data_IF_841070833535
#
_entry.id   IF_841070833535
#
_cell.length_a   1.000
_cell.length_b   1.000
_cell.length_c   1.000
_cell.angle_alpha   90.00
_cell.angle_beta   90.00
_cell.angle_gamma   90.00
#
_symmetry.space_group_name_H-M   'P 1'
#
loop_
_entity.id
_entity.type
_entity.pdbx_description
1 polymer ?
#
# COMPACT_ATOMS: atom_id res chain seq x y z
N UNK A 1 9.22 13.06 28.29
CA UNK A 1 9.06 12.19 27.46
C UNK A 1 10.06 12.68 26.24
N UNK A 2 11.25 12.06 25.86
CA UNK A 2 12.34 12.84 24.83
C UNK A 2 11.57 12.82 23.37
N UNK A 3 11.81 13.27 23.21
CA UNK A 3 11.40 13.44 21.53
C UNK A 3 12.09 12.81 20.72
N UNK A 4 13.10 12.09 20.77
CA UNK A 4 13.57 10.77 19.97
C UNK A 4 13.13 9.69 20.08
N UNK A 5 11.75 9.55 21.31
CA UNK A 5 11.03 8.18 21.07
C UNK A 5 9.79 8.22 20.18
N UNK A 6 9.60 9.64 19.81
CA UNK A 6 8.04 10.12 19.61
C UNK A 6 7.68 9.63 17.94
N UNK A 7 9.07 10.09 16.93
CA UNK A 7 9.11 9.81 15.86
C UNK A 7 9.00 8.52 15.44
N UNK A 8 9.66 7.47 15.80
CA UNK A 8 8.98 6.33 15.03
C UNK A 8 7.54 5.57 15.68
N UNK A 9 7.21 6.12 16.74
CA UNK A 9 5.34 6.02 17.00
C UNK A 9 5.13 6.62 16.10
N UNK A 10 5.20 8.03 15.77
CA UNK A 10 4.57 8.50 14.71
C UNK A 10 3.96 8.08 13.53
N UNK A 11 5.33 7.72 12.67
CA UNK A 11 5.32 7.07 11.20
C UNK A 11 4.77 5.52 11.27
N UNK A 12 4.45 4.81 12.89
CA UNK A 12 4.12 3.85 12.35
C UNK A 12 2.28 3.70 12.76
N UNK A 13 2.03 4.76 13.57
CA UNK A 13 0.73 5.12 13.73
C UNK A 13 0.28 5.67 12.73
N UNK A 14 1.00 7.16 11.68
CA UNK A 14 0.50 7.33 10.46
C UNK A 14 0.44 6.03 9.40
N UNK A 15 1.16 4.84 9.32
CA UNK A 15 1.19 3.80 8.28
C UNK A 15 0.37 2.90 8.80
N UNK A 16 -0.03 2.81 9.90
CA UNK A 16 -1.51 1.93 10.62
C UNK A 16 -2.82 2.39 10.25
N UNK A 17 -2.73 3.63 10.50
CA UNK A 17 -3.71 4.64 9.76
C UNK A 17 -4.03 4.57 8.19
N UNK A 18 -3.16 4.73 7.33
CA UNK A 18 -3.15 4.68 6.51
C UNK A 18 -3.74 3.53 5.77
N UNK A 19 -3.06 2.42 5.94
CA UNK A 19 -3.79 0.91 5.98
C UNK A 19 -5.00 0.52 6.29
N UNK A 20 -4.95 1.00 7.49
CA UNK A 20 -6.36 0.52 7.49
C UNK A 20 -7.65 1.66 7.07
N UNK A 21 -6.87 2.41 6.93
CA UNK A 21 -7.99 3.77 5.70
C UNK A 21 -8.05 3.15 4.10
N UNK A 22 -7.19 2.49 4.00
CA UNK A 22 -7.27 1.76 2.72
C UNK A 22 -7.82 0.29 2.49
N UNK A 23 -8.26 -0.16 3.70
CA UNK A 23 -9.12 -1.73 3.92
C UNK A 23 -10.19 -0.46 4.54
N UNK A 24 -10.78 -0.25 4.11
CA UNK A 24 -11.81 0.62 4.68
C UNK A 24 -13.21 -0.38 3.81
N UNK A 25 -13.04 -1.37 3.30
CA UNK A 25 -13.97 -2.42 3.35
C UNK A 25 -14.28 -2.92 4.15
N UNK A 26 -13.18 -3.17 5.04
CA UNK A 26 -13.87 -3.56 6.77
C UNK A 26 -15.22 -2.38 7.57
N UNK A 27 -14.78 -0.72 7.03
CA UNK A 27 -15.91 -0.36 7.75
C UNK A 27 -17.10 -0.36 7.00
N UNK A 28 -17.39 -0.44 5.93
CA UNK A 28 -18.35 -0.55 5.21
C UNK A 28 -19.30 -2.05 5.25
N UNK A 29 -18.36 -2.97 5.59
CA UNK A 29 -19.12 -4.13 6.25
C UNK A 29 -19.72 -4.23 7.64
N UNK A 30 -18.90 -3.40 8.35
CA UNK A 30 -19.42 -3.22 9.86
C UNK A 30 -20.29 -2.53 9.97
N UNK A 31 -20.79 -1.40 9.07
CA UNK A 31 -21.77 -0.57 8.63
C UNK A 31 -22.67 -0.83 7.67
N UNK A 32 -22.60 -1.84 7.30
CA UNK A 32 -23.47 -2.55 6.60
C UNK A 32 -24.06 -3.78 7.51
N UNK A 33 -24.04 -3.80 8.83
CA UNK A 33 -24.20 -4.81 9.60
C UNK A 33 -23.88 -6.43 8.81
N UNK A 34 -22.56 -6.60 8.33
CA UNK A 34 -21.57 -7.56 7.72
C UNK A 34 -22.31 -8.31 6.67
N UNK A 35 -22.91 -7.61 5.66
CA UNK A 35 -23.40 -8.01 4.83
C UNK A 35 -23.02 -7.19 3.70
N UNK A 36 -23.01 -8.02 2.42
CA UNK A 36 -21.86 -7.14 1.02
C UNK A 36 -20.54 -7.76 0.93
N UNK A 37 -20.34 -8.44 1.41
CA UNK A 37 -18.68 -9.58 2.28
C UNK A 37 -18.11 -10.16 0.31
N UNK A 38 -19.58 -10.42 -0.86
CA UNK A 38 -19.45 -11.25 -2.21
C UNK A 38 -19.17 -9.74 -3.07
N UNK A 39 -19.57 -8.38 -2.55
CA UNK A 39 -19.83 -7.80 -3.21
C UNK A 39 -18.11 -6.83 -3.94
N UNK A 40 -18.14 -6.08 -5.24
CA UNK A 40 -17.16 -5.98 -6.13
C UNK A 40 -17.05 -4.40 -4.58
N UNK A 41 -15.25 -4.13 -4.31
CA UNK A 41 -15.40 -3.33 -3.28
C UNK A 41 -15.69 -1.76 -4.11
N UNK A 42 -14.89 -1.46 -5.22
CA UNK A 42 -14.79 -0.49 -6.16
C UNK A 42 -16.31 -0.10 -6.59
N UNK A 43 -17.57 -1.34 -6.33
CA UNK A 43 -18.77 -0.87 -6.44
C UNK A 43 -19.45 -0.26 -5.49
N UNK A 44 -18.95 -0.32 -4.21
CA UNK A 44 -19.48 0.15 -2.96
C UNK A 44 -19.05 1.85 -2.68
N UNK A 45 -18.30 2.36 -3.59
CA UNK A 45 -17.58 3.40 -3.61
C UNK A 45 -18.70 4.24 -4.83
N UNK A 46 -19.83 3.52 -5.60
CA UNK A 46 -19.95 4.09 -6.83
C UNK A 46 -21.62 4.88 -6.62
N UNK A 47 -21.62 6.27 -7.01
CA UNK A 47 -22.72 7.23 -6.52
C UNK A 47 -23.80 6.51 -6.07
N UNK A 48 -24.40 6.84 -5.12
CA UNK A 48 -25.87 6.48 -4.91
C UNK A 48 -25.57 4.62 -3.27
N UNK A 49 -24.76 4.57 -3.33
CA UNK A 49 -24.24 3.52 -2.19
C UNK A 49 -23.94 3.72 -0.94
N UNK A 50 -24.49 3.58 0.17
CA UNK A 50 -24.44 3.60 1.15
C UNK A 50 -22.58 4.08 1.67
N UNK A 51 -22.39 4.60 2.47
CA UNK A 51 -21.06 5.30 2.65
C UNK A 51 -20.09 5.73 1.64
N UNK A 52 -20.14 5.63 0.31
CA UNK A 52 -19.50 6.14 -0.64
C UNK A 52 -18.67 7.20 -0.78
N UNK A 53 -19.15 7.86 -0.04
CA UNK A 53 -18.16 9.31 -0.07
C UNK A 53 -17.39 9.18 0.99
N UNK A 54 -17.60 8.36 2.13
CA UNK A 54 -16.44 7.88 3.05
C UNK A 54 -15.26 7.44 2.43
N UNK A 55 -15.94 6.15 1.91
CA UNK A 55 -14.54 5.90 1.45
C UNK A 55 -13.61 6.11 0.53
N UNK A 56 -14.66 7.30 -0.44
CA UNK A 56 -13.33 8.09 -1.11
C UNK A 56 -12.81 8.89 -0.63
N UNK A 57 -13.69 9.30 0.56
CA UNK A 57 -12.47 10.27 1.43
C UNK A 57 -11.32 9.42 1.81
N UNK A 58 -11.90 8.36 2.55
CA UNK A 58 -10.24 7.84 3.47
C UNK A 58 -9.37 7.12 2.65
N UNK A 59 -9.70 6.73 0.99
CA UNK A 59 -8.78 6.65 0.14
C UNK A 59 -8.32 7.95 0.02
N UNK A 60 -8.59 8.92 -0.50
CA UNK A 60 -7.63 10.27 -0.62
C UNK A 60 -6.70 10.41 0.71
N UNK A 61 -6.89 10.28 1.54
CA UNK A 61 -6.58 10.21 2.55
C UNK A 61 -5.40 9.33 3.05
N UNK A 62 -5.48 8.40 3.09
CA UNK A 62 -4.75 7.21 2.81
C UNK A 62 -3.39 7.12 1.95
N UNK A 63 -3.96 7.95 0.71
CA UNK A 63 -3.08 8.69 -0.30
C UNK A 63 -1.90 9.15 0.18
N UNK A 64 -2.30 10.75 1.32
CA UNK A 64 -1.48 11.77 1.53
C UNK A 64 -0.98 10.85 2.56
N UNK A 65 -1.40 10.57 3.29
CA UNK A 65 -0.29 9.21 4.46
C UNK A 65 0.72 9.12 4.34
N UNK A 66 0.33 7.75 2.94
CA UNK A 66 1.60 7.00 2.70
C UNK A 66 2.41 8.03 1.77
N UNK A 67 2.38 9.11 0.72
CA UNK A 67 3.06 9.99 0.77
C UNK A 67 3.95 10.26 1.48
N UNK A 68 3.06 10.93 3.00
CA UNK A 68 3.88 11.78 3.78
C UNK A 68 5.11 10.67 4.40
N UNK A 69 5.39 9.47 4.55
CA UNK A 69 6.08 8.52 5.08
C UNK A 69 7.26 8.52 4.03
N UNK A 70 7.14 8.99 2.48
CA UNK A 70 7.90 9.11 1.95
C UNK A 70 9.89 9.39 2.04
N UNK A 71 9.66 10.67 2.66
CA UNK A 71 10.60 11.26 3.16
C UNK A 71 11.77 10.19 3.98
N UNK A 72 10.93 9.46 4.69
CA UNK A 72 11.82 8.44 6.17
C UNK A 72 11.90 7.14 5.14
N UNK A 73 11.22 7.06 4.66
CA UNK A 73 11.66 5.28 3.37
C UNK A 73 13.24 5.48 2.75
N UNK A 74 12.90 6.63 2.08
CA UNK A 74 13.89 7.58 1.09
C UNK A 74 15.60 7.31 2.21
N UNK A 75 14.96 8.03 3.26
CA UNK A 75 16.56 7.98 3.73
C UNK A 75 17.21 7.14 4.02
N UNK A 76 15.98 5.49 5.05
CA UNK A 76 16.13 4.33 5.19
C UNK A 76 17.02 3.59 3.80
N UNK A 77 16.49 3.67 2.64
CA UNK A 77 16.76 3.45 1.73
C UNK A 77 18.78 3.36 1.09
N UNK A 78 19.24 2.45 0.53
CA UNK A 78 20.73 2.63 0.19
C UNK A 78 20.29 3.60 -0.96
N UNK A 79 21.20 4.75 -1.53
CA UNK A 79 21.39 5.73 -2.62
C UNK A 79 21.91 4.85 -3.66
N UNK A 80 20.50 5.17 -4.87
CA UNK A 80 20.59 4.00 -6.13
C UNK A 80 19.15 4.43 -7.05
N UNK A 81 19.53 4.04 -8.17
CA UNK A 81 17.90 3.56 -9.30
C UNK A 81 16.84 3.37 -8.57
N UNK A 82 16.96 1.60 -8.22
CA UNK A 82 15.98 1.40 -7.19
C UNK A 82 15.55 1.57 -6.16
N UNK A 83 16.26 3.01 -5.27
CA UNK A 83 15.72 3.44 -4.54
C UNK A 83 14.56 4.34 -5.16
N UNK A 84 14.99 5.11 -5.45
CA UNK A 84 14.10 6.67 -6.73
C UNK A 84 13.14 5.50 -7.06
N UNK A 85 13.21 4.72 -8.18
CA UNK A 85 12.38 3.78 -8.21
C UNK A 85 11.11 3.18 -7.24
N UNK A 86 11.63 3.18 -6.47
CA UNK A 86 10.47 2.34 -5.07
C UNK A 86 10.08 3.88 -4.64
N UNK A 87 10.63 4.98 -4.90
CA UNK A 87 9.69 6.26 -4.23
C UNK A 87 8.64 6.56 -5.48
N UNK A 88 9.29 7.12 -6.28
CA UNK A 88 8.42 7.30 -7.14
C UNK A 88 7.40 6.58 -8.24
N UNK A 89 7.44 5.44 -7.59
CA UNK A 89 6.23 4.30 -7.78
C UNK A 89 5.01 4.04 -6.60
N UNK A 90 5.40 4.39 -5.59
CA UNK A 90 4.45 4.97 -4.47
C UNK A 90 3.88 6.72 -4.42
N UNK A 91 4.42 7.23 -4.89
CA UNK A 91 3.88 8.42 -5.35
C UNK A 91 2.65 7.90 -6.57
N UNK A 92 3.52 7.38 -7.50
CA UNK A 92 2.12 6.88 -8.88
C UNK A 92 1.30 5.92 -8.02
N UNK A 93 1.51 5.38 -7.15
CA UNK A 93 0.50 4.19 -6.35
C UNK A 93 -0.63 5.30 -5.67
N UNK A 94 -0.13 6.40 -5.08
CA UNK A 94 -0.63 7.26 -4.52
C UNK A 94 -2.04 8.31 -4.83
N UNK A 95 -1.12 8.78 -6.42
CA UNK A 95 -2.11 9.27 -7.60
C UNK A 95 -2.79 8.80 -8.35
N UNK A 96 -2.07 7.42 -8.58
CA UNK A 96 -3.88 6.53 -9.08
C UNK A 96 -4.95 5.96 -8.38
N UNK A 97 -4.44 5.81 -7.10
CA UNK A 97 -5.46 5.39 -6.34
C UNK A 97 -6.65 6.77 -5.70
N UNK A 98 -5.75 8.03 -5.76
CA UNK A 98 -6.88 8.82 -5.38
C UNK A 98 -7.28 9.64 -6.91
N UNK A 99 -6.99 9.42 -7.88
CA UNK A 99 -8.08 9.36 -9.26
C UNK A 99 -9.25 8.47 -9.59
N UNK A 100 -8.56 7.23 -9.18
CA UNK A 100 -9.91 6.03 -8.55
C UNK A 100 -10.88 6.63 -7.84
N UNK A 101 -10.79 6.95 -6.85
CA UNK A 101 -11.43 7.39 -5.50
C UNK A 101 -12.02 8.78 -6.07
N UNK A 102 -11.46 9.96 -6.50
CA UNK A 102 -12.45 10.76 -7.30
C UNK A 102 -13.30 10.37 -8.57
N UNK A 103 -12.74 9.44 -9.37
CA UNK A 103 -13.57 9.26 -10.52
C UNK A 103 -14.10 7.68 -10.12
N UNK A 104 -14.90 7.79 -9.27
CA UNK A 104 -15.34 6.09 -8.73
C UNK A 104 -15.96 5.85 -10.23
N UNK A 105 -16.27 4.14 -9.94
CA UNK A 105 -17.25 3.16 -10.72
C UNK A 105 -18.48 4.08 -10.85
N UNK A 106 -19.15 4.01 -12.04
CA UNK A 106 -20.83 4.61 -12.31
C UNK A 106 -21.95 3.81 -11.89
N UNK A 107 -22.04 2.80 -11.55
CA UNK A 107 -22.94 1.98 -10.36
C UNK A 107 -22.37 1.16 -9.86
N UNK A 108 -23.50 0.85 -8.82
CA UNK A 108 -23.48 0.08 -7.85
C UNK A 108 -23.31 -1.51 -8.47
N UNK A 109 -23.60 -1.91 -7.01
CA UNK A 109 -23.29 -4.01 -7.19
C UNK A 109 -25.04 -3.94 -7.73
N UNK A 110 -24.27 -4.99 -8.85
CA UNK A 110 -25.90 -5.77 -9.89
C UNK A 110 -26.31 -4.60 -10.94
N UNK A 111 -25.62 -3.51 -10.94
CA UNK A 111 -26.25 -2.36 -11.92
C UNK A 111 -25.42 -2.25 -13.38
N UNK A 112 -26.27 -2.04 -14.44
CA UNK A 112 -25.57 -2.43 -15.55
C UNK A 112 -25.64 -1.06 -16.12
N UNK A 113 -24.24 0.07 -15.97
CA UNK A 113 -23.96 1.35 -16.71
C UNK A 113 -23.56 1.12 -18.36
N UNK A 114 -24.19 1.78 -19.12
CA UNK A 114 -24.28 1.67 -20.66
C UNK A 114 -23.92 2.81 -21.36
N UNK A 115 -24.00 4.00 -20.50
CA UNK A 115 -24.07 5.36 -20.89
C UNK A 115 -22.73 5.28 -21.80
N UNK A 116 -22.06 6.54 -22.92
CA UNK A 116 -20.87 6.61 -23.34
C UNK A 116 -20.17 7.34 -22.08
N UNK A 117 -20.83 7.82 -21.38
CA UNK A 117 -20.13 8.64 -20.24
C UNK A 117 -19.99 7.79 -19.05
N UNK A 118 -21.00 6.41 -19.14
CA UNK A 118 -20.43 5.54 -17.75
C UNK A 118 -19.16 4.34 -18.28
N UNK A 119 -19.13 4.34 -19.40
CA UNK A 119 -17.63 3.46 -20.13
C UNK A 119 -16.31 4.66 -20.06
N UNK A 120 -16.38 5.76 -20.26
CA UNK A 120 -15.40 6.57 -19.95
C UNK A 120 -15.07 6.92 -18.34
N UNK A 121 -16.00 6.81 -17.27
CA UNK A 121 -15.69 6.55 -16.09
C UNK A 121 -14.76 5.49 -15.72
N UNK A 122 -15.54 3.99 -15.69
CA UNK A 122 -15.21 3.36 -15.59
C UNK A 122 -13.46 3.26 -16.59
N UNK A 123 -13.87 3.45 -17.60
CA UNK A 123 -12.28 3.16 -18.37
C UNK A 123 -11.36 3.94 -17.66
N UNK A 124 -11.49 5.23 -16.56
CA UNK A 124 -10.74 6.03 -16.26
C UNK A 124 -10.50 5.34 -14.28
N UNK A 125 -11.59 5.26 -14.13
CA UNK A 125 -11.66 4.42 -12.85
C UNK A 125 -10.64 2.81 -12.65
N UNK A 126 -10.33 2.12 -14.06
CA UNK A 126 -9.82 0.67 -14.15
C UNK A 126 -8.69 1.31 -14.34
N UNK A 127 -8.39 1.89 -15.60
CA UNK A 127 -7.27 2.15 -16.13
C UNK A 127 -6.19 2.93 -14.46
N UNK A 128 -6.98 4.07 -13.88
CA UNK A 128 -6.35 4.62 -12.83
C UNK A 128 -5.96 3.45 -11.41
N UNK A 129 -6.84 2.33 -11.30
CA UNK A 129 -6.34 1.24 -10.37
C UNK A 129 -5.39 0.59 -11.02
N UNK A 130 -5.28 -0.10 -11.94
CA UNK A 130 -4.36 -0.72 -12.74
C UNK A 130 -2.82 0.00 -12.73
N UNK A 131 -3.11 1.30 -12.82
CA UNK A 131 -1.58 1.83 -12.97
C UNK A 131 -1.34 2.30 -11.02
N UNK A 132 -1.86 2.50 -10.63
CA UNK A 132 -1.78 2.25 -8.49
C UNK A 132 -1.42 1.10 -8.20
N UNK A 133 -1.89 -0.37 -8.45
CA UNK A 133 -1.89 -1.50 -8.31
C UNK A 133 -0.51 -2.25 -8.68
N UNK A 134 -0.18 -1.24 -9.78
CA UNK A 134 0.93 -1.98 -11.16
C UNK A 134 2.45 -1.24 -10.08
N UNK A 135 2.01 -0.11 -9.84
CA UNK A 135 3.01 0.94 -9.41
C UNK A 135 3.44 0.18 -7.98
N UNK A 136 2.35 0.32 -7.28
CA UNK A 136 2.78 -0.38 -5.78
C UNK A 136 3.92 -1.82 -6.08
N UNK A 137 3.40 -2.43 -6.67
CA UNK A 137 4.01 -3.47 -6.79
C UNK A 137 5.32 -3.55 -7.10
N UNK A 138 5.79 -2.62 -8.55
CA UNK A 138 6.81 -2.31 -8.61
C UNK A 138 7.53 -1.67 -7.45
N UNK A 139 6.95 -1.07 -6.44
CA UNK A 139 7.26 0.10 -5.60
C UNK A 139 8.22 -1.58 -4.72
N UNK A 140 7.34 -2.62 -4.22
CA UNK A 140 7.46 -3.34 -3.41
C UNK A 140 8.84 -4.48 -4.15
N UNK A 141 9.01 -4.96 -5.62
CA UNK A 141 10.22 -5.02 -6.19
C UNK A 141 10.99 -4.47 -6.07
N UNK A 142 11.15 -3.05 -6.47
CA UNK A 142 12.20 -2.05 -6.14
C UNK A 142 13.07 -2.03 -4.58
N UNK A 143 11.53 -2.16 -3.93
CA UNK A 143 12.14 -1.90 -2.45
C UNK A 143 13.53 -3.48 -1.98
N UNK A 144 12.67 -4.44 -2.57
CA UNK A 144 13.66 -5.67 -2.34
C UNK A 144 14.56 -5.85 -2.96
N UNK A 145 14.83 -5.35 -3.92
CA UNK A 145 16.22 -5.35 -4.60
C UNK A 145 16.73 -4.13 -3.89
N UNK A 146 16.46 -3.46 -3.90
CA UNK A 146 17.73 -2.09 -3.23
C UNK A 146 17.87 -2.69 -1.48
N UNK A 147 17.20 -3.70 -0.71
CA UNK A 147 17.55 -3.82 0.32
C UNK A 147 17.81 -5.95 0.33
N UNK A 148 17.63 -6.37 -0.80
CA UNK A 148 18.27 -7.99 -0.86
C UNK A 148 19.55 -8.09 -0.21
N UNK A 149 20.38 -7.68 -0.04
CA UNK A 149 22.05 -7.80 0.53
C UNK A 149 22.32 -6.97 1.40
N UNK A 150 22.01 -5.45 1.99
CA UNK A 150 22.42 -5.11 3.25
C UNK A 150 21.12 -4.38 3.88
N UNK A 151 19.70 -4.57 3.63
CA UNK A 151 18.28 -4.81 4.17
C UNK A 151 18.71 -5.73 5.25
N UNK A 152 17.34 -5.21 6.14
CA UNK A 152 16.70 -6.06 7.37
C UNK A 152 16.05 -7.37 7.18
N UNK A 153 16.38 -8.37 7.23
CA UNK A 153 16.13 -9.69 6.96
C UNK A 153 14.98 -10.06 7.06
N UNK A 154 13.63 -9.12 8.09
CA UNK A 154 11.94 -8.90 7.76
C UNK A 154 11.82 -8.63 6.54
N UNK A 155 12.69 -7.39 6.46
CA UNK A 155 11.88 -6.66 5.35
C UNK A 155 11.79 -6.91 4.10
N UNK A 156 13.35 -8.12 3.82
CA UNK A 156 12.93 -8.52 2.63
C UNK A 156 12.74 -9.67 2.26
N UNK A 157 12.42 -10.35 3.42
CA UNK A 157 10.90 -11.60 3.33
C UNK A 157 9.81 -11.10 3.70
N UNK A 158 9.56 -10.12 3.72
CA UNK A 158 7.99 -9.66 3.39
C UNK A 158 7.84 -9.02 1.79
N UNK A 159 8.74 -8.43 1.67
CA UNK A 159 8.70 -7.56 -0.08
C UNK A 159 8.74 -8.64 -0.62
N UNK A 160 9.52 -9.93 -0.48
CA UNK A 160 9.53 -10.86 -1.45
C UNK A 160 8.27 -11.66 -1.63
N UNK A 161 7.72 -12.12 -0.08
CA UNK A 161 6.54 -12.79 -0.09
C UNK A 161 4.90 -11.70 -0.57
N UNK A 162 5.29 -10.47 -0.32
CA UNK A 162 3.65 -9.64 -0.88
C UNK A 162 4.52 -9.43 -2.15
N UNK A 163 4.71 -9.28 -2.93
CA UNK A 163 5.32 -9.30 -4.71
C UNK A 163 4.73 -10.72 -4.90
N UNK A 164 4.88 -11.81 -4.52
CA UNK A 164 4.69 -13.15 -4.87
C UNK A 164 2.80 -13.25 -4.74
N UNK A 165 3.01 -13.30 -3.90
CA UNK A 165 1.47 -13.42 -3.27
C UNK A 165 0.48 -12.44 -3.65
N UNK A 166 0.84 -11.24 -3.15
CA UNK A 166 -0.37 -10.00 -3.38
C UNK A 166 0.15 -9.73 -5.20
N UNK A 167 0.89 -9.36 -5.66
CA UNK A 167 1.60 -8.82 -6.85
C UNK A 167 1.14 -9.98 -7.94
N UNK A 168 1.96 -11.33 -8.37
CA UNK A 168 1.68 -12.23 -8.73
C UNK A 168 0.25 -13.14 -8.72
N UNK A 169 0.31 -13.57 -7.51
CA UNK A 169 -0.93 -14.80 -7.52
C UNK A 169 -2.25 -14.32 -7.40
N UNK A 170 -2.58 -13.33 -6.19
CA UNK A 170 -3.87 -12.45 -5.86
C UNK A 170 -4.12 -11.72 -7.05
N UNK A 171 -2.97 -11.41 -8.04
CA UNK A 171 -3.29 -10.61 -9.73
C UNK A 171 -4.30 -11.35 -10.28
N UNK A 172 -3.35 -12.69 -10.75
CA UNK A 172 -3.59 -13.53 -11.64
C UNK A 172 -4.77 -14.63 -10.86
N UNK A 173 -5.79 -14.68 -9.85
CA UNK A 173 -6.71 -14.84 -9.21
C UNK A 173 -8.04 -14.05 -9.82
N UNK A 174 -7.55 -12.57 -8.91
CA UNK A 174 -8.41 -12.02 -9.46
C UNK A 174 -9.15 -11.42 -10.65
N UNK A 175 -8.14 -11.75 -12.13
CA UNK A 175 -7.83 -11.78 -13.24
C UNK A 175 -9.06 -12.93 -14.07
N UNK A 176 -8.47 -14.18 -12.81
CA UNK A 176 -9.05 -15.03 -13.64
C UNK A 176 -10.73 -15.01 -13.27
N UNK A 177 -10.87 -14.77 -12.22
CA UNK A 177 -12.32 -14.60 -11.42
C UNK A 177 -12.79 -13.63 -12.22
N UNK A 178 -12.10 -12.68 -12.18
CA UNK A 178 -12.58 -11.70 -13.16
C UNK A 178 -13.58 -11.85 -14.63
N UNK A 179 -12.65 -13.00 -15.24
CA UNK A 179 -12.74 -13.70 -16.54
C UNK A 179 -14.28 -14.73 -16.80
N UNK A 180 -13.90 -15.32 -15.69
CA UNK A 180 -14.91 -16.79 -15.13
C UNK A 180 -16.24 -16.40 -14.66
N UNK A 181 -16.23 -15.20 -13.70
CA UNK A 181 -17.17 -14.86 -12.77
C UNK A 181 -17.75 -15.98 -12.21
N UNK A 182 -17.57 -16.96 -11.91
CA UNK A 182 -17.31 -18.58 -11.41
C UNK A 182 -16.42 -18.98 -10.38
N UNK A 183 -16.68 -18.80 -8.93
CA UNK A 183 -18.39 -18.27 -8.38
C UNK A 183 -17.98 -16.44 -8.48
N UNK A 184 -19.37 -16.16 -8.06
CA UNK A 184 -19.72 -14.94 -8.66
C UNK A 184 -18.86 -14.22 -7.32
N UNK A 185 -18.89 -14.95 -6.40
CA UNK A 185 -18.22 -14.17 -4.84
C UNK A 185 -16.59 -13.79 -4.96
N UNK A 186 -16.38 -14.34 -5.96
CA UNK A 186 -15.08 -14.80 -5.67
C UNK A 186 -13.79 -12.78 -6.51
N UNK A 187 -14.97 -12.57 -6.87
CA UNK A 187 -14.59 -11.50 -7.75
C UNK A 187 -14.00 -10.62 -6.53
N UNK A 188 -15.11 -10.29 -5.26
CA UNK A 188 -14.91 -9.57 -4.34
C UNK A 188 -14.35 -9.95 -3.46
N UNK A 189 -14.03 -11.17 -3.23
CA UNK A 189 -13.23 -12.13 -2.37
C UNK A 189 -11.35 -11.57 -2.87
N UNK A 190 -11.49 -12.15 -3.87
CA UNK A 190 -9.81 -11.90 -4.68
C UNK A 190 -9.61 -10.29 -4.60
N UNK A 191 -10.51 -9.56 -4.99
CA UNK A 191 -10.12 -7.75 -4.69
C UNK A 191 -9.82 -7.47 -3.24
N UNK A 192 -10.45 -7.72 -2.45
CA UNK A 192 -10.16 -8.21 -0.37
C UNK A 192 -8.96 -8.21 -0.46
N UNK A 193 -8.53 -9.67 -0.39
CA UNK A 193 -7.35 -10.46 -0.77
C UNK A 193 -6.03 -9.03 -1.05
N UNK A 194 -6.38 -8.69 -2.39
CA UNK A 194 -5.55 -7.86 -2.76
C UNK A 194 -5.06 -6.85 -1.93
N UNK A 195 -6.27 -6.14 -1.42
CA UNK A 195 -6.47 -4.74 -0.92
C UNK A 195 -5.40 -4.92 0.74
N UNK A 196 -5.60 -5.95 1.61
CA UNK A 196 -4.83 -6.86 2.72
C UNK A 196 -3.75 -6.76 2.16
N UNK A 197 -2.95 -7.60 1.10
CA UNK A 197 -1.61 -7.29 0.39
C UNK A 197 -1.20 -5.72 0.42
N UNK A 198 -2.03 -4.92 -0.09
CA UNK A 198 -0.98 -3.65 -0.29
C UNK A 198 -1.31 -2.76 0.82
N UNK A 199 -2.58 -3.23 1.84
CA UNK A 199 -2.34 -2.76 3.38
C UNK A 199 -1.32 -2.87 4.06
N UNK A 200 -1.20 -4.45 3.79
CA UNK A 200 0.10 -5.16 4.78
C UNK A 200 1.19 -4.29 4.37
N UNK A 201 1.75 -4.06 2.72
CA UNK A 201 2.77 -3.25 2.42
C UNK A 201 3.26 -2.00 2.74
N UNK A 202 1.61 -1.03 3.26
CA UNK A 202 1.98 -0.02 3.42
C UNK A 202 2.28 0.28 5.23
N UNK A 203 2.07 -0.91 5.53
CA UNK A 203 2.05 -1.03 7.34
C UNK A 203 3.96 -0.97 7.44
N UNK A 204 4.36 -2.33 6.03
CA UNK A 204 5.84 -2.18 6.19
C UNK A 204 6.68 -1.59 5.75
N UNK A 205 6.10 -0.48 4.80
CA UNK A 205 7.16 0.77 4.71
C UNK A 205 7.08 1.90 6.16
N UNK A 206 6.03 1.81 6.92
CA UNK A 206 6.22 2.87 7.81
C UNK A 206 6.90 1.86 9.38
N UNK A 207 6.73 0.95 9.28
CA UNK A 207 7.82 -0.06 9.87
C UNK A 207 9.31 0.10 9.81
N UNK A 208 9.70 -0.26 8.33
CA UNK A 208 10.71 0.03 8.08
C UNK A 208 11.40 1.31 8.21
N UNK A 209 10.63 2.82 7.53
CA UNK A 209 10.97 4.12 8.34
C UNK A 209 11.22 4.42 9.61
N UNK A 210 10.23 3.61 10.55
CA UNK A 210 10.64 3.91 12.12
C UNK A 210 11.83 3.26 12.60
N UNK A 211 11.78 1.81 12.11
CA UNK A 211 13.14 0.89 12.27
C UNK A 211 14.69 1.68 11.81
N UNK A 212 14.65 2.52 10.90
CA UNK A 212 15.87 2.96 10.11
C UNK A 212 16.07 4.27 11.44
N UNK A 213 14.89 5.10 11.86
CA UNK A 213 15.20 6.26 12.63
C UNK A 213 15.45 5.80 13.81
N UNK A 214 14.88 4.68 14.38
CA UNK A 214 15.63 4.17 15.53
C UNK A 214 16.84 3.87 15.68
N UNK A 215 17.27 3.55 14.59
CA UNK A 215 19.09 2.66 14.44
C UNK A 215 19.84 4.60 14.64
N UNK A 216 19.31 5.14 13.62
CA UNK A 216 19.91 6.62 13.97
C UNK A 216 20.26 7.63 15.28
N UNK A 217 18.91 7.55 16.09
CA UNK A 217 18.46 7.47 17.41
C UNK A 217 19.66 7.25 18.40
N UNK A 218 20.36 6.08 18.20
CA UNK A 218 21.67 5.87 19.41
C UNK A 218 22.92 6.12 18.45
N UNK A 219 23.01 7.30 19.53
CA UNK A 219 24.82 7.86 19.11
C UNK A 219 25.38 7.11 20.14
N UNK A 220 26.50 6.12 19.66
CA UNK A 220 27.48 5.85 20.64
C UNK A 220 28.61 4.77 20.36
N UNK A 221 28.00 4.13 19.03
CA UNK A 221 29.31 2.79 19.17
C UNK A 221 29.86 2.92 17.85
N UNK A 222 30.45 3.79 17.13
CA UNK A 222 31.06 4.33 16.01
C UNK A 222 32.51 4.70 16.83
N UNK A 223 32.77 5.01 18.42
CA UNK A 223 34.07 5.68 18.93
C UNK A 223 35.16 4.56 19.70
N UNK A 224 35.20 3.55 19.97
CA UNK A 224 35.56 2.44 21.00
C UNK A 224 35.81 1.67 20.24
N UNK A 225 36.87 1.94 19.09
CA UNK A 225 37.24 0.80 18.06
C UNK A 225 38.73 1.42 17.57
N UNK A 226 39.41 2.33 18.48
CA UNK A 226 40.63 2.42 17.94
C UNK A 226 41.59 1.47 19.12
N UNK A 227 41.64 0.16 18.51
CA UNK A 227 42.76 -1.03 18.88
C UNK A 227 43.98 0.23 19.30
N UNK A 228 44.07 0.25 20.46
CA UNK A 228 45.63 0.75 21.15
C UNK A 228 47.03 -0.45 20.13
N UNK A 229 47.99 0.40 19.62
CA UNK A 229 48.68 -0.27 18.31
C UNK A 229 49.41 -1.30 19.55
N UNK A 230 49.50 -1.93 18.83
CA UNK A 230 50.48 -3.33 19.39
C UNK A 230 51.96 -2.81 18.82
N UNK A 231 52.65 -2.02 19.84
CA UNK A 231 53.99 -2.09 19.60
C UNK A 231 54.59 -3.18 19.64
N UNK A 232 55.48 -3.76 18.54
CA UNK A 232 56.13 -5.18 18.54
C UNK A 232 57.88 -4.63 18.82
N UNK A 233 58.25 -4.44 20.16
CA UNK A 233 59.69 -4.56 20.14
C UNK A 233 60.05 -6.12 19.63
#
# INVERSE_FOLDING_TARGET
MNSARRVPAVLVMVGLSAALLYANFFLDWVLRDFSGMGEIVSELEAPGEPNASLLRVTDVVCAVLVVSLLPWVRRGLRAGPWRELCIVAVVLFALGATVAAVVATPCGPGQVCDTARDRLQTSVHDGSSIVSDTALYVSVAAAWITTRSTGPRWFRRVAWWNFWLGGVAASVLFEYFNVTQDPAWAVGASQRVHILFISAWIVTLALFAAWDESRRAVPGTQGLGKSPARTSD
#
